data_IF_683632075946
#
_entry.id   IF_683632075946
#
_cell.length_a   1.000
_cell.length_b   1.000
_cell.length_c   1.000
_cell.angle_alpha   90.00
_cell.angle_beta   90.00
_cell.angle_gamma   90.00
#
_symmetry.space_group_name_H-M   'P 1'
#
loop_
_entity.id
_entity.type
_entity.pdbx_description
1 polymer ?
#
# COMPACT_ATOMS: atom_id res chain seq x y z
N UNK A 1 -1.03 -8.65 -4.68
CA UNK A 1 -1.19 -7.32 -4.75
C UNK A 1 -0.32 -6.27 -4.48
N UNK A 2 0.85 -6.41 -3.85
CA UNK A 2 1.69 -5.28 -3.31
C UNK A 2 2.78 -5.36 -4.79
N UNK A 3 2.72 -6.51 -5.20
CA UNK A 3 3.32 -6.28 -7.00
C UNK A 3 2.08 -6.83 -7.64
N UNK A 4 2.07 -6.48 -9.23
CA UNK A 4 0.90 -6.61 -10.35
C UNK A 4 1.58 -7.50 -11.15
N UNK A 5 3.00 -7.43 -11.57
CA UNK A 5 3.06 -8.46 -12.66
C UNK A 5 4.08 -9.09 -11.85
N UNK A 6 4.77 -10.08 -12.62
CA UNK A 6 6.05 -11.27 -12.26
C UNK A 6 7.31 -10.53 -11.66
N UNK A 7 7.21 -9.25 -12.61
CA UNK A 7 9.04 -8.75 -12.33
C UNK A 7 8.42 -7.44 -10.95
N UNK A 8 7.54 -7.58 -10.85
CA UNK A 8 7.13 -7.00 -10.03
C UNK A 8 7.31 -7.38 -8.12
N UNK A 9 6.55 -8.52 -8.81
CA UNK A 9 7.00 -9.56 -7.36
C UNK A 9 8.27 -9.92 -7.02
N UNK A 10 9.51 -10.20 -8.25
CA UNK A 10 10.46 -10.68 -8.03
C UNK A 10 11.53 -9.11 -7.07
N UNK A 11 11.04 -7.72 -7.63
CA UNK A 11 11.73 -6.71 -7.29
C UNK A 11 11.58 -6.41 -5.86
N UNK A 12 9.55 -6.98 -5.33
CA UNK A 12 9.33 -6.98 -3.75
C UNK A 12 9.80 -8.15 -3.32
N UNK A 13 10.41 -9.15 -3.48
CA UNK A 13 11.08 -10.64 -2.55
C UNK A 13 12.52 -10.07 -2.78
N UNK A 14 13.28 -9.34 -3.63
CA UNK A 14 14.30 -8.71 -3.47
C UNK A 14 14.49 -7.80 -2.36
N UNK A 15 13.61 -6.88 -2.44
CA UNK A 15 13.55 -5.41 -1.49
C UNK A 15 13.02 -5.90 -0.21
N UNK A 16 12.25 -6.40 -0.16
CA UNK A 16 10.78 -6.57 0.93
C UNK A 16 12.27 -7.00 2.59
N UNK A 17 13.58 -7.09 2.38
CA UNK A 17 14.40 -7.51 3.48
C UNK A 17 15.17 -6.36 3.45
N UNK A 18 15.47 -5.79 2.45
CA UNK A 18 16.27 -4.46 2.57
C UNK A 18 15.05 -3.06 2.75
N UNK A 19 14.18 -2.95 3.02
CA UNK A 19 12.88 -2.21 3.40
C UNK A 19 12.92 -2.65 4.90
N UNK A 20 12.64 -3.62 5.50
CA UNK A 20 12.71 -4.54 6.87
C UNK A 20 13.62 -3.94 7.75
N UNK A 21 15.23 -4.00 7.04
CA UNK A 21 16.29 -3.99 7.98
C UNK A 21 16.25 -1.93 7.93
N UNK A 22 15.78 -1.43 7.27
CA UNK A 22 16.19 0.00 7.23
C UNK A 22 14.65 0.36 7.95
N UNK A 23 14.14 -0.28 8.88
CA UNK A 23 12.40 -0.11 9.20
C UNK A 23 11.09 0.55 9.08
N UNK A 24 11.10 0.26 7.35
CA UNK A 24 10.25 0.31 6.60
C UNK A 24 9.61 -1.36 6.49
N UNK A 25 8.12 -0.66 5.82
CA UNK A 25 7.32 -2.22 5.27
C UNK A 25 6.83 -1.53 3.46
N UNK A 26 7.09 -2.27 2.22
CA UNK A 26 6.75 -2.03 0.92
C UNK A 26 5.30 -2.08 1.54
N UNK A 27 4.29 -1.13 0.91
CA UNK A 27 3.15 -1.31 0.96
C UNK A 27 2.60 -1.51 -0.92
N UNK A 28 3.18 -0.87 -2.04
CA UNK A 28 2.93 -1.36 -3.29
C UNK A 28 4.17 -1.22 -3.96
N UNK A 29 4.62 -2.02 -4.71
CA UNK A 29 5.70 -1.65 -5.64
C UNK A 29 5.09 -1.81 -7.17
N UNK A 30 5.52 -0.68 -8.05
CA UNK A 30 5.09 -0.96 -9.39
C UNK A 30 6.35 -0.48 -10.54
N UNK A 31 6.85 -1.54 -11.66
CA UNK A 31 7.25 -1.19 -12.28
C UNK A 31 6.79 -1.05 -13.48
N UNK A 32 6.60 0.47 -14.03
CA UNK A 32 5.70 0.84 -15.27
C UNK A 32 7.23 1.23 -16.35
N UNK A 33 6.27 1.73 -17.34
CA UNK A 33 7.12 2.10 -18.87
C UNK A 33 7.72 0.97 -19.63
N UNK A 34 8.82 1.37 -20.61
CA UNK A 34 9.32 0.62 -21.54
C UNK A 34 8.57 0.77 -22.87
N UNK A 35 9.23 0.27 -23.81
CA UNK A 35 8.65 -0.27 -25.14
C UNK A 35 8.80 1.80 -25.96
N UNK A 36 9.76 2.03 -25.20
CA UNK A 36 10.46 3.48 -25.64
C UNK A 36 9.35 4.52 -24.84
N UNK A 37 9.28 4.42 -23.73
CA UNK A 37 8.92 5.44 -22.35
C UNK A 37 9.96 4.75 -21.40
N UNK A 38 10.21 5.95 -20.87
CA UNK A 38 11.45 5.71 -19.45
C UNK A 38 10.45 5.16 -18.83
N UNK A 39 11.64 3.85 -18.22
CA UNK A 39 10.59 3.25 -17.17
C UNK A 39 10.99 3.78 -15.37
N UNK A 40 10.02 3.49 -14.84
CA UNK A 40 9.52 4.11 -13.51
C UNK A 40 9.30 2.83 -12.52
N UNK A 41 10.20 2.59 -11.55
CA UNK A 41 10.09 2.30 -10.36
C UNK A 41 9.47 3.02 -9.18
N UNK A 42 8.27 2.63 -8.63
CA UNK A 42 7.30 3.97 -7.96
C UNK A 42 7.73 2.55 -6.53
N UNK A 43 7.99 2.91 -5.22
CA UNK A 43 7.75 2.25 -4.36
C UNK A 43 7.18 2.59 -3.06
N UNK A 44 5.76 2.59 -2.82
CA UNK A 44 5.18 3.26 -1.54
C UNK A 44 5.50 2.58 -0.27
N UNK A 45 5.91 3.00 0.82
CA UNK A 45 6.17 2.42 1.92
C UNK A 45 5.84 3.17 2.91
N UNK A 46 5.77 2.72 4.30
CA UNK A 46 5.22 3.25 5.38
C UNK A 46 6.69 3.02 6.53
N UNK A 47 6.05 3.23 8.14
CA UNK A 47 6.74 2.61 9.22
C UNK A 47 5.96 1.30 9.58
N UNK A 48 6.01 0.45 10.46
CA UNK A 48 5.09 -0.79 11.02
C UNK A 48 3.62 0.52 11.74
N UNK A 49 4.32 1.33 11.99
CA UNK A 49 3.18 2.25 12.82
C UNK A 49 1.90 3.24 11.86
N UNK A 50 2.32 2.55 10.45
CA UNK A 50 1.98 3.79 9.32
C UNK A 50 2.14 5.05 8.93
N UNK A 51 3.13 5.42 9.49
CA UNK A 51 3.89 6.85 9.49
C UNK A 51 5.08 6.40 8.40
N UNK A 52 5.16 7.55 7.45
CA UNK A 52 6.14 7.96 7.17
C UNK A 52 6.70 9.51 6.09
N UNK A 53 7.56 9.79 6.84
CA UNK A 53 8.48 11.22 6.27
C UNK A 53 9.03 11.35 5.18
N UNK A 54 9.32 12.77 4.45
CA UNK A 54 10.00 12.79 3.62
C UNK A 54 11.43 12.74 3.77
N UNK A 55 12.14 12.51 4.83
CA UNK A 55 13.46 11.67 5.26
C UNK A 55 13.46 9.97 5.64
N UNK A 56 12.33 9.84 5.69
CA UNK A 56 12.52 8.11 5.23
C UNK A 56 12.65 7.59 4.33
N UNK A 57 11.41 8.37 3.26
CA UNK A 57 12.04 8.00 1.60
C UNK A 57 13.21 8.34 1.46
N UNK A 58 13.72 9.20 1.82
CA UNK A 58 15.40 9.38 1.51
C UNK A 58 16.54 8.23 1.83
N UNK A 59 16.09 7.67 3.24
CA UNK A 59 16.52 6.98 3.82
C UNK A 59 16.06 5.67 2.86
N UNK A 60 15.28 4.64 2.91
CA UNK A 60 15.00 3.75 1.97
C UNK A 60 15.14 3.95 0.79
N UNK A 61 14.98 5.22 -0.62
CA UNK A 61 15.69 5.16 -1.43
C UNK A 61 17.16 4.87 -1.57
N UNK A 62 17.93 5.72 -0.55
CA UNK A 62 19.17 5.29 -0.66
C UNK A 62 19.69 3.56 -0.33
N UNK A 63 18.76 2.68 0.57
CA UNK A 63 19.11 1.72 0.63
C UNK A 63 19.02 0.51 -0.44
N UNK A 64 17.75 0.80 -1.03
CA UNK A 64 17.19 0.19 -2.35
C UNK A 64 17.70 0.73 -3.54
N UNK A 65 18.34 1.92 -3.76
CA UNK A 65 19.14 2.16 -4.61
C UNK A 65 20.51 1.01 -4.55
N UNK A 66 21.23 0.50 -3.39
CA UNK A 66 22.35 0.32 -3.32
C UNK A 66 22.04 -1.43 -3.66
N UNK A 67 21.37 -1.63 -3.28
CA UNK A 67 20.63 -3.10 -3.65
C UNK A 67 20.34 -3.74 -5.07
N UNK A 68 19.51 -2.00 -5.93
CA UNK A 68 19.52 -2.16 -7.39
C UNK A 68 20.52 -2.62 -7.81
N UNK A 69 21.56 -1.43 -7.68
CA UNK A 69 22.68 -1.63 -8.19
C UNK A 69 23.78 -2.72 -8.44
N UNK A 70 23.99 -3.13 -7.39
CA UNK A 70 24.37 -4.44 -7.21
C UNK A 70 23.69 -5.85 -7.77
N UNK A 71 22.81 -6.09 -7.24
CA UNK A 71 21.89 -7.16 -8.34
C UNK A 71 21.53 -6.94 -9.75
N UNK A 72 21.43 -5.92 -10.39
CA UNK A 72 21.01 -4.95 -11.72
C UNK A 72 19.75 -5.81 -11.96
N UNK A 73 18.64 -6.17 -11.08
CA UNK A 73 17.60 -6.76 -11.73
C UNK A 73 16.70 -6.16 -12.88
N UNK A 74 16.86 -5.25 -13.08
CA UNK A 74 16.15 -4.20 -14.14
C UNK A 74 17.21 -3.20 -15.36
N UNK A 75 17.10 -4.17 -16.29
CA UNK A 75 18.32 -4.31 -18.01
C UNK A 75 17.71 -3.03 -18.42
N UNK A 76 17.24 -1.93 -18.26
CA UNK A 76 16.61 -0.94 -18.61
C UNK A 76 16.77 0.24 -17.96
N UNK A 77 17.36 1.46 -18.10
CA UNK A 77 17.41 2.62 -17.18
C UNK A 77 15.98 2.97 -16.93
N UNK A 78 15.90 3.21 -15.66
CA UNK A 78 15.01 4.15 -14.73
C UNK A 78 14.80 4.92 -14.06
N UNK A 79 13.89 5.54 -13.60
CA UNK A 79 13.61 6.58 -12.32
C UNK A 79 13.26 5.53 -11.26
N UNK A 80 13.83 5.65 -9.77
CA UNK A 80 13.43 5.77 -8.76
C UNK A 80 12.54 6.37 -7.85
N UNK A 81 11.56 5.98 -7.74
CA UNK A 81 10.45 7.00 -7.03
C UNK A 81 10.09 6.06 -5.46
N UNK A 82 10.24 6.89 -4.30
CA UNK A 82 9.80 6.28 -3.06
C UNK A 82 8.94 7.19 -2.52
N UNK A 83 7.88 6.56 -1.89
CA UNK A 83 7.14 7.87 -1.60
C UNK A 83 5.92 7.19 -0.33
N UNK A 84 5.33 7.77 0.40
CA UNK A 84 4.40 7.33 1.17
C UNK A 84 2.77 6.72 0.53
N UNK A 85 1.77 6.18 0.96
CA UNK A 85 1.23 5.50 0.73
C UNK A 85 -0.02 6.80 -0.11
N UNK A 86 -0.07 7.94 0.88
CA UNK A 86 -1.25 8.85 0.76
C UNK A 86 -2.42 8.69 1.24
N UNK A 87 -3.28 9.57 1.50
CA UNK A 87 -4.72 9.34 2.36
C UNK A 87 -5.63 8.15 2.02
N UNK A 88 -5.45 8.00 0.50
CA UNK A 88 -6.34 6.95 0.16
C UNK A 88 -5.83 6.50 -0.70
N UNK A 89 -4.92 5.33 0.70
CA UNK A 89 -3.40 4.34 0.20
C UNK A 89 -4.22 2.99 -0.37
N UNK A 90 -3.38 2.45 -1.27
CA UNK A 90 -3.92 1.30 -1.80
C UNK A 90 -3.81 0.33 -0.42
N UNK A 91 -4.66 -0.80 -0.26
CA UNK A 91 -5.07 -1.73 0.67
C UNK A 91 -4.02 -3.14 -0.09
N UNK A 92 -2.94 -3.36 0.12
CA UNK A 92 -2.22 -4.76 -0.76
C UNK A 92 -2.17 -5.69 0.46
N UNK A 93 -2.29 -5.70 1.46
CA UNK A 93 -1.79 -7.13 2.24
C UNK A 93 -3.39 -7.17 3.01
N UNK A 94 -3.34 -8.73 3.81
CA UNK A 94 -4.74 -8.89 4.55
C UNK A 94 -4.53 -7.75 5.97
N UNK A 95 -3.74 -7.66 6.16
CA UNK A 95 -3.65 -6.94 7.77
C UNK A 95 -4.40 -5.36 7.33
N UNK A 96 -4.30 -5.01 6.12
CA UNK A 96 -4.48 -3.50 5.85
C UNK A 96 -6.17 -3.28 6.07
N UNK A 97 -6.79 -4.82 5.36
CA UNK A 97 -8.24 -4.64 5.13
C UNK A 97 -9.01 -4.75 6.74
N UNK A 98 -7.83 -4.96 7.65
CA UNK A 98 -8.46 -5.27 9.30
C UNK A 98 -8.06 -3.69 9.40
N UNK A 99 -7.33 -3.08 9.73
CA UNK A 99 -6.59 -2.25 10.29
C UNK A 99 -7.65 -0.34 9.49
N UNK A 100 -7.82 -1.24 8.59
CA UNK A 100 -9.18 0.06 7.79
C UNK A 100 -10.78 -0.30 8.31
N UNK A 101 -11.06 -1.42 8.70
CA UNK A 101 -12.30 -1.79 9.59
C UNK A 101 -13.57 -0.75 9.26
N UNK A 102 -14.74 -0.60 8.69
CA UNK A 102 -15.31 1.28 9.27
C UNK A 102 -15.23 1.87 8.08
N UNK A 103 -14.08 1.92 7.40
CA UNK A 103 -13.80 2.65 6.40
C UNK A 103 -14.31 2.60 4.65
N UNK A 104 -14.80 3.17 3.88
CA UNK A 104 -15.30 2.73 2.76
C UNK A 104 -14.17 2.79 1.85
N UNK A 105 -14.20 1.69 0.97
CA UNK A 105 -12.89 1.09 0.11
C UNK A 105 -13.61 1.24 -1.48
N UNK A 106 -12.65 0.78 -2.46
CA UNK A 106 -12.93 0.32 -3.68
C UNK A 106 -12.14 -1.17 -4.12
N UNK A 107 -12.42 -2.05 -4.37
CA UNK A 107 -12.16 -3.59 -4.26
C UNK A 107 -12.21 -3.96 -6.44
N UNK A 108 -11.02 -4.25 -6.73
CA UNK A 108 -11.24 -4.30 -8.32
C UNK A 108 -10.76 -5.84 -7.95
N UNK A 109 -11.60 -6.94 -8.82
CA UNK A 109 -11.12 -8.34 -8.61
C UNK A 109 -10.75 -8.91 -9.97
N UNK A 110 -9.68 -10.14 -9.75
CA UNK A 110 -9.09 -10.89 -11.36
C UNK A 110 -10.01 -11.17 -11.89
N UNK A 111 -11.66 -11.81 -11.57
CA UNK A 111 -12.82 -12.19 -11.92
C UNK A 111 -13.98 -11.74 -11.79
N UNK A 112 -14.86 -12.29 -12.25
CA UNK A 112 -16.10 -11.92 -12.20
C UNK A 112 -17.25 -12.13 -11.01
N UNK A 113 -17.62 -11.53 -10.48
CA UNK A 113 -18.61 -12.24 -9.45
C UNK A 113 -19.89 -11.52 -9.93
N UNK A 114 -21.03 -12.09 -10.12
CA UNK A 114 -22.53 -11.72 -10.39
C UNK A 114 -22.15 -10.85 -11.50
N UNK A 115 -21.37 -10.95 -12.38
CA UNK A 115 -21.05 -9.86 -13.35
C UNK A 115 -19.78 -8.68 -13.27
N UNK A 116 -19.79 -8.73 -12.21
CA UNK A 116 -19.24 -7.20 -11.85
C UNK A 116 -17.98 -7.65 -11.73
N UNK A 117 -16.98 -6.91 -11.61
CA UNK A 117 -15.16 -6.94 -11.00
C UNK A 117 -15.06 -6.08 -10.02
N UNK A 118 -15.80 -4.81 -10.07
CA UNK A 118 -15.79 -3.85 -8.94
C UNK A 118 -16.65 -3.79 -8.16
N UNK A 119 -16.15 -3.45 -6.82
CA UNK A 119 -16.95 -2.88 -5.77
C UNK A 119 -16.68 -1.49 -4.86
N UNK A 120 -18.01 -1.13 -4.37
CA UNK A 120 -17.33 -0.08 -3.67
C UNK A 120 -18.58 -0.31 -2.29
N UNK A 121 -17.54 0.07 -1.25
CA UNK A 121 -18.61 -0.23 0.42
C UNK A 121 -17.76 -0.16 1.60
N UNK A 122 -18.02 -0.55 2.59
CA UNK A 122 -17.31 -0.15 4.06
C UNK A 122 -17.06 -1.62 3.90
N UNK A 123 -15.69 -1.37 4.75
CA UNK A 123 -14.80 -2.88 5.00
C UNK A 123 -15.80 -3.20 6.45
N UNK A 124 -15.93 -4.21 6.36
CA UNK A 124 -16.07 -5.00 7.59
C UNK A 124 -15.45 -5.57 8.12
N UNK A 125 -14.04 -6.00 8.02
CA UNK A 125 -13.01 -6.94 8.24
C UNK A 125 -12.84 -7.74 8.01
N UNK A 126 -12.18 -9.03 8.34
CA UNK A 126 -11.27 -10.19 7.72
C UNK A 126 -11.73 -11.28 8.59
N UNK A 127 -12.23 -12.34 7.99
CA UNK A 127 -12.53 -13.67 8.37
C UNK A 127 -12.37 -14.63 7.49
N UNK A 128 -11.31 -15.51 7.95
CA UNK A 128 -10.87 -16.44 7.28
C UNK A 128 -10.28 -16.37 6.13
N UNK A 129 -9.63 -15.62 6.09
CA UNK A 129 -9.04 -15.04 4.70
C UNK A 129 -9.58 -14.44 3.80
N UNK A 130 -10.95 -13.73 3.76
CA UNK A 130 -11.86 -13.02 3.48
C UNK A 130 -12.10 -11.78 3.28
N UNK A 131 -12.59 -10.81 2.40
CA UNK A 131 -12.15 -9.72 3.15
C UNK A 131 -13.92 -9.63 3.55
N UNK A 132 -14.26 -8.77 4.36
CA UNK A 132 -15.70 -8.42 4.50
C UNK A 132 -15.90 -6.62 4.25
N UNK A 133 -16.89 -6.98 3.10
CA UNK A 133 -17.18 -5.45 2.55
C UNK A 133 -19.42 -5.78 2.58
N UNK A 134 -19.36 -4.38 3.42
CA UNK A 134 -21.12 -4.00 3.15
C UNK A 134 -21.34 -3.28 1.92
N UNK A 135 -21.91 -3.56 1.45
CA UNK A 135 -22.06 -3.04 -0.09
C UNK A 135 -23.53 -2.39 -0.25
N UNK A 136 -23.43 -0.80 -0.73
CA UNK A 136 -24.58 0.24 -0.81
C UNK A 136 -25.82 -1.01 -1.56
N UNK A 137 -26.95 -0.95 -0.56
CA UNK A 137 -28.07 -1.84 -0.81
C UNK A 137 -28.11 -2.97 -0.74
N UNK A 138 -27.57 -3.46 -0.07
CA UNK A 138 -27.35 -4.96 0.57
C UNK A 138 -27.35 -5.08 2.08
N UNK A 139 -28.15 -6.31 2.49
CA UNK A 139 -28.36 -6.54 4.30
C UNK A 139 -27.31 -7.20 4.59
N UNK A 140 -26.60 -7.92 3.80
CA UNK A 140 -25.95 -9.06 4.27
C UNK A 140 -24.54 -8.43 3.98
N UNK A 141 -23.20 -8.56 4.74
CA UNK A 141 -22.12 -8.50 4.19
C UNK A 141 -21.39 -9.32 3.35
N UNK A 142 -20.29 -8.85 2.27
CA UNK A 142 -20.14 -9.98 1.42
C UNK A 142 -18.50 -9.88 1.87
N UNK A 143 -18.63 -11.58 1.91
CA UNK A 143 -17.19 -11.56 2.08
C UNK A 143 -16.24 -11.90 0.85
N UNK A 144 -15.13 -11.82 0.59
CA UNK A 144 -14.23 -11.82 -0.74
C UNK A 144 -13.31 -12.14 -0.22
N UNK A 145 -12.74 -13.92 -0.96
CA UNK A 145 -11.28 -14.05 -0.74
C UNK A 145 -10.26 -13.24 -1.13
N UNK A 146 -9.57 -12.81 -0.21
CA UNK A 146 -8.42 -12.17 -0.63
C UNK A 146 -7.44 -12.37 -1.56
N UNK A 147 -7.24 -14.05 -2.12
CA UNK A 147 -6.82 -13.69 -3.74
C UNK A 147 -7.23 -13.17 -4.38
N UNK A 148 -8.40 -13.33 -4.40
CA UNK A 148 -9.53 -12.86 -5.68
C UNK A 148 -9.41 -11.13 -6.09
N UNK A 149 -8.61 -10.42 -4.88
CA UNK A 149 -8.28 -9.11 -4.83
C UNK A 149 -7.29 -8.89 -6.09
N UNK A 150 -7.18 -8.15 -6.74
CA UNK A 150 -6.45 -7.76 -8.16
C UNK A 150 -5.85 -6.10 -7.31
N UNK A 151 -6.56 -5.39 -6.73
CA UNK A 151 -6.56 -3.83 -6.60
C UNK A 151 -7.25 -3.62 -5.61
N UNK A 152 -6.87 -2.75 -4.58
CA UNK A 152 -7.78 -1.83 -3.49
C UNK A 152 -7.40 -0.87 -2.98
N UNK A 153 -8.44 0.68 -2.97
CA UNK A 153 -8.07 1.77 -2.18
C UNK A 153 -8.96 2.12 -1.45
N UNK A 154 -8.55 2.82 -0.90
CA UNK A 154 -9.75 3.60 0.61
C UNK A 154 -10.03 4.80 -0.54
N UNK A 155 -11.06 5.35 0.09
CA UNK A 155 -12.17 6.29 -0.84
C UNK A 155 -12.07 7.22 0.16
N UNK A 156 -11.70 8.27 -0.13
CA UNK A 156 -11.62 9.36 0.92
C UNK A 156 -12.64 10.32 1.42
N UNK A 157 -12.96 10.09 2.62
CA UNK A 157 -14.22 10.58 3.23
C UNK A 157 -13.67 11.35 4.18
N UNK A 158 -14.85 12.38 4.57
CA UNK A 158 -14.37 12.68 6.26
C UNK A 158 -13.50 12.34 7.03
N UNK A 159 -14.43 11.09 7.71
CA UNK A 159 -13.73 10.30 8.82
C UNK A 159 -12.05 9.76 8.27
N UNK A 160 -11.96 9.70 6.93
CA UNK A 160 -10.51 9.10 6.57
C UNK A 160 -10.19 10.35 6.60
N UNK A 161 -10.59 11.21 6.21
CA UNK A 161 -9.44 12.32 6.49
C UNK A 161 -9.50 13.18 8.15
N UNK A 162 -10.30 12.77 8.64
CA UNK A 162 -9.69 13.28 9.99
C UNK A 162 -9.05 12.25 11.14
N UNK A 163 -9.49 10.51 10.66
CA UNK A 163 -8.16 9.57 11.17
C UNK A 163 -6.92 10.32 10.57
N UNK A 164 -6.16 10.69 9.43
CA UNK A 164 -4.97 11.51 9.03
C UNK A 164 -4.85 12.36 9.94
N UNK A 165 -5.95 13.60 9.85
CA UNK A 165 -5.19 14.63 10.79
C UNK A 165 -4.60 14.46 12.42
N UNK A 166 -6.14 13.25 12.78
CA UNK A 166 -5.64 12.89 14.15
C UNK A 166 -4.05 12.60 14.11
N UNK A 167 -3.50 11.26 13.49
CA UNK A 167 -2.72 10.71 13.63
C UNK A 167 -1.44 11.86 13.41
N UNK A 168 -1.62 12.38 12.43
CA UNK A 168 -0.42 13.96 12.41
C UNK A 168 -0.45 14.41 13.42
N UNK A 169 -1.59 14.77 14.50
CA UNK A 169 -1.50 15.48 15.33
C UNK A 169 -0.95 14.73 16.72
N UNK A 170 -0.94 13.60 16.39
CA UNK A 170 -0.33 12.94 17.29
C UNK A 170 1.33 12.59 17.94
N UNK A 171 1.70 12.41 16.08
CA UNK A 171 3.17 12.64 15.72
C UNK A 171 3.55 13.70 16.18
N UNK A 172 3.07 15.12 15.55
CA UNK A 172 3.58 15.92 16.50
C UNK A 172 3.85 16.45 17.69
N UNK A 173 2.81 15.59 18.58
CA UNK A 173 2.97 15.61 20.06
C UNK A 173 4.10 15.02 20.66
N UNK A 174 4.50 13.73 20.24
CA UNK A 174 5.43 12.95 20.25
C UNK A 174 6.88 13.66 20.09
N UNK A 175 6.81 14.39 18.94
CA UNK A 175 8.27 15.06 18.44
C UNK A 175 8.26 15.79 19.46
N UNK A 176 7.71 17.15 19.47
CA UNK A 176 7.98 17.89 20.64
C UNK A 176 7.98 17.41 21.68
N UNK A 177 8.16 16.46 22.47
CA UNK A 177 7.91 15.81 23.66
C UNK A 177 9.74 15.14 23.78
N UNK A 178 10.14 15.00 22.50
CA UNK A 178 11.65 14.01 22.84
C UNK A 178 12.20 15.63 22.56
N UNK A 179 12.26 16.31 21.89
CA UNK A 179 12.52 17.40 21.82
C UNK A 179 13.61 18.53 23.67
N UNK A 180 12.08 18.10 24.23
CA UNK A 180 12.13 18.52 25.51
C UNK A 180 12.86 17.62 26.50
N UNK A 181 13.31 16.71 26.22
CA UNK A 181 14.32 15.72 27.08
C UNK A 181 15.43 16.19 27.08
#
# INVERSE_FOLDING_TARGET
MRGKTAEDVRLVELLDPVAEAAGYQIVRLRLSGGNHAARRLQIMAERPDGTMLVEDCGVLSRAVSEVLDAADPIKDEYTLEVSSPGIDRPLTRLEDFAAYAGYEARLELDRLVERRKRFKGVLAGVEDGQVGIDLEGEEETAFIPFPWISEAKLVITDQLMQRGADARAARLAEENQEELK
#
